data_IF_830829658532
#
_entry.id   IF_830829658532
#
_cell.length_a   1.000
_cell.length_b   1.000
_cell.length_c   1.000
_cell.angle_alpha   90.00
_cell.angle_beta   90.00
_cell.angle_gamma   90.00
#
_symmetry.space_group_name_H-M   'P 1'
#
loop_
_entity.id
_entity.type
_entity.pdbx_description
1 polymer ?
#
# COMPACT_ATOMS: atom_id res chain seq x y z
N UNK A 1 -23.78 -12.06 -29.33
CA UNK A 1 -23.11 -12.09 -28.05
C UNK A 1 -22.73 -10.58 -28.03
N UNK A 2 -23.52 -9.72 -26.64
CA UNK A 2 -22.73 -8.62 -26.16
C UNK A 2 -21.95 -8.48 -25.90
N UNK A 3 -20.90 -7.09 -26.87
CA UNK A 3 -19.88 -7.00 -26.48
C UNK A 3 -19.53 -6.96 -25.07
N UNK A 4 -18.97 -8.12 -24.22
CA UNK A 4 -18.36 -8.32 -22.94
C UNK A 4 -17.41 -6.83 -22.74
N UNK A 5 -17.04 -6.12 -23.56
CA UNK A 5 -16.27 -4.52 -22.75
C UNK A 5 -17.51 -3.95 -22.70
N UNK A 6 -18.46 -3.95 -23.44
CA UNK A 6 -19.85 -2.64 -22.63
C UNK A 6 -19.78 -3.24 -20.91
N UNK A 7 -19.44 -4.47 -20.23
CA UNK A 7 -20.04 -4.55 -19.16
C UNK A 7 -19.29 -3.45 -18.24
N UNK A 8 -18.23 -3.06 -19.01
CA UNK A 8 -17.21 -2.12 -17.98
C UNK A 8 -17.45 -0.46 -18.10
N UNK A 9 -17.95 -0.37 -19.57
CA UNK A 9 -18.52 1.18 -19.39
C UNK A 9 -19.57 0.93 -19.50
N UNK A 10 -20.40 0.44 -19.89
CA UNK A 10 -22.13 0.52 -19.05
C UNK A 10 -22.15 1.07 -18.02
N UNK A 11 -22.94 1.99 -17.67
CA UNK A 11 -22.94 3.23 -16.43
C UNK A 11 -24.26 2.91 -16.05
N UNK A 12 -23.97 2.03 -14.51
CA UNK A 12 -25.49 1.93 -14.02
C UNK A 12 -25.51 3.16 -13.03
N UNK A 13 -26.46 4.05 -13.33
CA UNK A 13 -26.73 5.21 -11.83
C UNK A 13 -26.92 4.31 -10.82
N UNK A 14 -26.69 4.89 -9.29
CA UNK A 14 -26.69 4.30 -7.91
C UNK A 14 -28.39 5.44 -7.39
N UNK A 15 -28.83 3.78 -6.92
CA UNK A 15 -30.34 4.58 -6.44
C UNK A 15 -30.38 4.67 -4.60
N UNK A 16 -28.93 4.95 -4.28
CA UNK A 16 -28.73 5.28 -2.93
C UNK A 16 -29.45 6.53 -2.45
N UNK A 17 -29.77 7.10 -1.39
CA UNK A 17 -30.34 7.83 -0.87
C UNK A 17 -29.32 9.39 -1.27
N UNK A 18 -29.68 10.60 -0.78
CA UNK A 18 -28.53 12.07 -0.68
C UNK A 18 -28.30 11.76 0.66
N UNK A 19 -28.79 11.46 1.56
CA UNK A 19 -28.03 11.75 3.31
C UNK A 19 -28.57 10.10 4.00
N UNK A 20 -27.98 9.86 4.63
CA UNK A 20 -27.19 8.69 5.60
C UNK A 20 -27.75 9.12 7.17
N UNK A 21 -27.89 7.98 8.06
CA UNK A 21 -27.82 8.34 9.12
C UNK A 21 -27.50 7.65 9.92
N UNK A 22 -26.55 7.24 10.68
CA UNK A 22 -25.76 6.13 11.63
C UNK A 22 -26.33 6.45 12.94
N UNK A 23 -27.08 5.96 13.89
CA UNK A 23 -27.78 6.44 15.21
C UNK A 23 -27.28 5.42 16.38
N UNK A 24 -26.64 5.73 17.35
CA UNK A 24 -26.32 4.96 18.76
C UNK A 24 -26.96 5.11 19.70
N UNK A 25 -27.87 5.25 20.13
CA UNK A 25 -28.79 5.48 21.17
C UNK A 25 -28.86 6.92 20.36
N UNK A 26 -29.08 7.94 21.20
CA UNK A 26 -29.18 9.51 21.51
C UNK A 26 -27.86 9.97 20.48
N UNK A 27 -26.69 9.69 20.53
CA UNK A 27 -25.89 10.07 19.35
C UNK A 27 -26.21 9.77 18.01
N UNK A 28 -25.66 10.53 16.93
CA UNK A 28 -25.98 10.38 15.62
C UNK A 28 -25.06 10.53 14.55
N UNK A 29 -24.42 9.89 13.58
CA UNK A 29 -23.42 10.18 12.30
C UNK A 29 -24.67 10.78 11.37
N UNK A 30 -24.28 11.63 10.63
CA UNK A 30 -25.09 12.24 9.58
C UNK A 30 -24.25 12.42 8.60
N UNK A 31 -24.38 11.53 7.60
CA UNK A 31 -23.53 11.75 6.15
C UNK A 31 -24.62 12.13 4.64
N UNK A 32 -24.02 12.63 4.30
CA UNK A 32 -23.91 12.86 2.49
C UNK A 32 -23.28 12.18 1.54
N UNK A 33 -24.30 11.81 0.46
CA UNK A 33 -23.83 11.57 -0.78
C UNK A 33 -23.02 12.27 -1.73
N UNK A 34 -21.94 11.53 -2.12
CA UNK A 34 -20.97 12.64 -3.12
C UNK A 34 -21.31 12.12 -4.42
N UNK A 35 -22.31 13.20 -4.92
CA UNK A 35 -21.92 13.43 -6.63
C UNK A 35 -21.24 13.90 -7.24
N UNK A 36 -20.39 14.44 -8.39
CA UNK A 36 -19.41 15.01 -9.29
C UNK A 36 -20.45 15.42 -10.31
N UNK A 37 -20.49 17.02 -10.81
CA UNK A 37 -20.99 17.19 -12.45
C UNK A 37 -19.50 17.16 -13.45
N UNK A 38 -19.59 15.75 -14.17
CA UNK A 38 -18.35 15.74 -15.01
C UNK A 38 -18.97 16.19 -16.40
N UNK A 39 -18.10 17.21 -16.97
CA UNK A 39 -18.18 17.93 -18.09
C UNK A 39 -17.84 17.12 -18.99
N UNK A 40 -18.96 16.64 -19.85
CA UNK A 40 -18.41 15.95 -21.08
C UNK A 40 -17.61 16.68 -22.55
N UNK A 41 -17.30 15.96 -23.51
CA UNK A 41 -16.97 16.56 -24.88
C UNK A 41 -17.73 17.25 -25.36
N UNK A 42 -18.86 17.12 -25.24
CA UNK A 42 -20.04 17.32 -26.16
C UNK A 42 -20.57 18.90 -25.32
N UNK A 43 -19.82 19.18 -24.02
CA UNK A 43 -20.36 20.26 -23.40
C UNK A 43 -21.74 20.04 -21.99
N UNK A 44 -22.06 18.43 -22.17
CA UNK A 44 -23.04 18.60 -21.40
C UNK A 44 -22.34 18.12 -19.95
N UNK A 45 -23.34 18.10 -18.90
CA UNK A 45 -22.72 17.94 -17.34
C UNK A 45 -23.17 16.68 -17.18
N UNK A 46 -22.09 15.46 -16.78
CA UNK A 46 -22.92 14.31 -16.36
C UNK A 46 -22.63 14.09 -14.73
N UNK A 47 -23.36 14.61 -14.30
CA UNK A 47 -23.91 14.31 -12.79
C UNK A 47 -24.19 12.99 -11.82
N UNK A 48 -23.17 12.61 -11.16
CA UNK A 48 -23.55 11.00 -10.46
C UNK A 48 -22.52 11.13 -9.14
N UNK A 49 -22.59 10.01 -8.47
CA UNK A 49 -21.54 8.91 -7.56
C UNK A 49 -20.59 8.14 -7.93
N UNK A 50 -20.35 7.39 -7.35
CA UNK A 50 -19.29 6.59 -7.74
C UNK A 50 -19.72 5.31 -8.90
N UNK A 51 -19.19 4.79 -10.06
CA UNK A 51 -19.79 3.72 -10.98
C UNK A 51 -20.24 2.50 -11.02
N UNK A 52 -19.89 2.17 -9.72
CA UNK A 52 -19.75 0.84 -9.14
C UNK A 52 -19.19 0.75 -8.02
N UNK A 53 -19.65 -0.53 -7.65
CA UNK A 53 -18.90 -0.91 -6.36
C UNK A 53 -17.38 -1.89 -6.90
N UNK A 54 -17.69 -2.86 -5.89
CA UNK A 54 -16.20 -3.94 -6.32
C UNK A 54 -16.38 -4.36 -7.93
N UNK A 55 -17.71 -4.89 -8.38
CA UNK A 55 -17.91 -5.28 -9.53
C UNK A 55 -19.15 -4.31 -10.57
N UNK A 56 -19.06 -4.67 -11.61
CA UNK A 56 -19.77 -3.44 -12.61
C UNK A 56 -21.32 -3.40 -12.49
N UNK A 57 -22.19 -4.76 -12.14
CA UNK A 57 -23.22 -5.07 -11.48
C UNK A 57 -23.80 -4.94 -10.10
N UNK A 58 -22.98 -3.80 -9.50
CA UNK A 58 -22.51 -4.00 -8.00
C UNK A 58 -23.05 -2.36 -7.77
N UNK A 59 -24.40 -1.98 -7.84
CA UNK A 59 -24.70 -0.22 -7.36
C UNK A 59 -23.76 0.04 -5.94
N UNK A 60 -23.08 1.39 -6.16
CA UNK A 60 -22.37 1.77 -4.77
C UNK A 60 -22.51 3.38 -4.65
N UNK A 61 -22.14 3.95 -3.89
CA UNK A 61 -22.44 5.37 -2.78
C UNK A 61 -21.22 5.50 -1.77
N UNK A 62 -20.56 6.47 -2.16
CA UNK A 62 -19.35 7.52 -1.45
C UNK A 62 -20.53 8.03 -0.53
N UNK A 63 -20.21 8.08 0.88
CA UNK A 63 -20.88 8.88 1.86
C UNK A 63 -19.67 9.94 2.22
N UNK A 64 -19.99 11.01 2.42
CA UNK A 64 -18.71 12.12 3.49
C UNK A 64 -19.71 12.01 5.03
N UNK A 65 -19.14 12.18 5.77
CA UNK A 65 -19.53 12.46 7.45
C UNK A 65 -19.85 13.97 7.29
N UNK A 66 -20.54 15.05 7.52
CA UNK A 66 -21.19 16.24 7.48
C UNK A 66 -21.51 17.05 9.17
N UNK A 67 -21.71 15.36 9.68
CA UNK A 67 -22.53 16.16 10.86
C UNK A 67 -22.51 14.81 12.10
N UNK A 68 -22.39 14.87 13.30
CA UNK A 68 -22.39 14.41 14.24
C UNK A 68 -21.09 14.27 14.71
N UNK A 69 -20.91 13.99 16.51
CA UNK A 69 -19.73 13.53 16.98
C UNK A 69 -19.75 12.05 17.46
N UNK A 70 -18.99 11.11 17.39
CA UNK A 70 -19.18 9.82 18.24
C UNK A 70 -18.83 9.82 19.12
N UNK A 71 -19.18 9.25 20.36
CA UNK A 71 -17.81 9.00 21.50
C UNK A 71 -18.55 7.89 22.14
N UNK A 72 -18.13 6.63 21.18
CA UNK A 72 -18.51 5.13 22.02
C UNK A 72 -17.12 4.29 22.60
N UNK A 73 -17.38 3.09 23.74
CA UNK A 73 -16.10 2.72 24.34
C UNK A 73 -14.93 3.46 24.48
N UNK A 74 -15.34 4.39 25.06
CA UNK A 74 -14.53 5.66 25.69
C UNK A 74 -13.74 6.31 24.92
N UNK A 75 -14.17 6.44 23.10
CA UNK A 75 -12.85 6.58 21.78
C UNK A 75 -13.84 8.11 21.63
N UNK A 76 -13.20 8.94 21.40
CA UNK A 76 -14.44 9.98 20.49
C UNK A 76 -13.45 9.64 18.95
N UNK A 77 -14.36 9.74 17.97
CA UNK A 77 -14.68 9.77 16.82
C UNK A 77 -13.94 10.99 15.82
N UNK A 78 -13.37 10.72 14.73
CA UNK A 78 -13.56 11.83 13.42
C UNK A 78 -14.72 12.56 13.73
N UNK A 79 -14.63 13.71 13.12
CA UNK A 79 -15.06 15.29 13.25
C UNK A 79 -15.59 15.38 11.90
N UNK A 80 -17.02 15.44 11.65
CA UNK A 80 -17.25 16.56 9.98
C UNK A 80 -15.94 17.78 9.83
N UNK A 81 -15.55 17.34 8.58
CA UNK A 81 -15.42 18.82 8.17
C UNK A 81 -13.54 18.41 8.17
N UNK A 82 -13.53 16.90 8.46
CA UNK A 82 -11.78 16.43 8.04
C UNK A 82 -11.89 15.13 7.13
N UNK A 83 -13.10 15.70 6.16
CA UNK A 83 -12.93 14.52 4.84
C UNK A 83 -11.72 14.44 4.01
N UNK A 84 -11.24 13.27 3.69
CA UNK A 84 -10.06 13.34 2.66
C UNK A 84 -10.86 12.55 1.41
N UNK A 85 -10.71 11.14 1.04
CA UNK A 85 -11.33 10.52 -0.34
C UNK A 85 -12.90 11.50 -0.29
N UNK A 86 -13.83 11.41 1.23
CA UNK A 86 -14.79 11.54 1.00
C UNK A 86 -15.13 12.75 0.66
N UNK A 87 -14.40 13.55 1.01
CA UNK A 87 -14.33 15.28 0.94
C UNK A 87 -14.10 16.06 -0.53
N UNK A 88 -13.69 14.77 -1.90
CA UNK A 88 -13.19 15.27 -3.10
C UNK A 88 -14.24 15.90 -3.78
N UNK A 89 -13.95 17.30 -4.11
CA UNK A 89 -14.84 17.79 -5.02
C UNK A 89 -14.72 17.74 -6.44
N UNK A 90 -15.49 18.15 -7.58
CA UNK A 90 -15.24 18.08 -8.61
C UNK A 90 -13.99 18.72 -9.13
N UNK A 91 -13.69 19.87 -8.66
CA UNK A 91 -12.75 20.94 -8.58
C UNK A 91 -11.25 20.48 -8.40
N UNK A 92 -11.44 19.27 -7.45
CA UNK A 92 -10.46 18.86 -7.15
C UNK A 92 -9.74 17.63 -8.02
N UNK A 93 -10.95 17.44 -9.00
CA UNK A 93 -10.45 15.98 -10.02
C UNK A 93 -9.99 16.76 -11.57
N UNK A 94 -8.60 17.02 -11.19
CA UNK A 94 -7.84 18.11 -12.29
C UNK A 94 -8.22 17.01 -13.63
N UNK A 95 -8.51 15.67 -13.62
CA UNK A 95 -8.33 15.09 -15.16
C UNK A 95 -9.30 13.55 -14.16
N UNK A 96 -11.07 13.44 -15.15
CA UNK A 96 -11.38 12.51 -14.66
C UNK A 96 -11.36 11.36 -15.41
N UNK A 97 -11.15 11.57 -16.82
CA UNK A 97 -11.46 10.54 -17.67
C UNK A 97 -13.12 9.94 -17.71
N UNK A 98 -13.16 8.91 -16.60
CA UNK A 98 -14.50 8.80 -16.20
C UNK A 98 -14.24 9.00 -14.75
N UNK A 99 -16.10 8.79 -14.02
CA UNK A 99 -16.42 8.91 -13.05
C UNK A 99 -15.28 8.13 -12.10
N UNK A 100 -14.70 7.94 -11.06
CA UNK A 100 -14.30 6.62 -10.34
C UNK A 100 -15.00 5.82 -10.16
N UNK A 101 -14.52 4.39 -10.23
CA UNK A 101 -15.19 3.32 -9.04
C UNK A 101 -14.80 2.89 -7.61
N UNK A 102 -15.33 2.64 -7.34
CA UNK A 102 -14.62 2.45 -6.04
C UNK A 102 -13.64 1.78 -5.62
N UNK A 103 -12.57 1.17 -6.38
CA UNK A 103 -11.64 0.47 -6.20
C UNK A 103 -10.43 1.33 -6.35
N UNK A 104 -10.77 2.89 -7.29
CA UNK A 104 -10.00 4.16 -7.39
C UNK A 104 -9.78 4.82 -6.17
N UNK A 105 -10.88 4.70 -5.53
CA UNK A 105 -10.79 5.61 -3.90
C UNK A 105 -10.49 4.61 -3.25
N UNK A 106 -10.63 3.61 -3.03
CA UNK A 106 -9.94 2.83 -1.98
C UNK A 106 -8.77 3.02 -2.00
N UNK A 107 -8.06 2.55 -3.00
CA UNK A 107 -6.80 2.54 -3.52
C UNK A 107 -6.03 4.11 -3.15
N UNK A 108 -6.91 5.21 -3.18
CA UNK A 108 -6.20 6.70 -2.82
C UNK A 108 -6.27 6.42 -1.45
N UNK A 109 -7.80 6.08 -0.26
CA UNK A 109 -7.43 5.86 0.41
C UNK A 109 -6.59 5.38 1.48
N UNK A 110 -6.49 4.32 0.82
CA UNK A 110 -5.17 2.98 1.76
C UNK A 110 -3.70 4.24 1.37
N UNK A 111 -3.53 4.66 0.27
CA UNK A 111 -2.75 5.57 0.15
C UNK A 111 -2.26 6.64 1.16
N UNK A 112 -3.34 7.20 1.67
CA UNK A 112 -3.20 8.30 2.74
C UNK A 112 -3.47 7.30 4.14
N UNK A 113 -3.66 6.17 4.29
CA UNK A 113 -3.62 5.53 5.21
C UNK A 113 -2.14 5.01 5.69
N UNK A 114 -1.32 4.73 5.01
CA UNK A 114 -0.04 4.84 4.63
C UNK A 114 0.71 5.91 4.87
N UNK A 115 0.23 6.59 4.26
CA UNK A 115 1.55 8.29 3.69
C UNK A 115 1.08 8.82 5.01
N UNK A 116 0.34 8.96 5.69
CA UNK A 116 0.23 9.66 7.21
C UNK A 116 1.51 9.27 8.15
N UNK A 117 1.80 8.57 7.95
CA UNK A 117 3.40 8.01 8.68
C UNK A 117 4.37 8.11 8.24
N UNK A 118 3.98 8.72 6.80
CA UNK A 118 5.39 8.84 6.18
C UNK A 118 5.79 10.47 5.56
N UNK A 119 5.16 11.21 6.33
CA UNK A 119 5.47 12.96 6.10
C UNK A 119 6.70 13.28 6.53
N UNK A 120 7.68 13.10 6.53
CA UNK A 120 8.91 13.43 7.43
C UNK A 120 9.78 13.98 5.82
N UNK A 121 9.59 13.26 4.07
CA UNK A 121 10.44 13.19 3.57
C UNK A 121 9.64 12.99 2.47
N UNK A 122 10.26 13.54 1.11
CA UNK A 122 9.41 12.93 -0.57
C UNK A 122 9.05 11.34 -0.13
N UNK A 123 8.06 11.14 -0.22
CA UNK A 123 7.54 9.79 -0.16
C UNK A 123 6.21 9.41 -1.28
N UNK A 124 6.40 8.32 -2.17
CA UNK A 124 5.45 7.89 -3.03
C UNK A 124 4.46 6.52 -2.50
N UNK A 125 3.35 6.21 -2.50
CA UNK A 125 2.93 4.34 -2.55
C UNK A 125 2.15 4.47 -3.51
N UNK A 126 2.30 3.20 -4.17
CA UNK A 126 1.91 2.76 -5.42
C UNK A 126 1.15 1.65 -5.31
N UNK A 127 -0.55 1.70 -5.31
CA UNK A 127 -1.54 0.97 -4.64
C UNK A 127 -1.65 -0.05 -5.83
N UNK A 128 -2.43 -1.56 -6.04
CA UNK A 128 -3.25 -2.34 -6.97
C UNK A 128 -4.20 -3.08 -5.82
N UNK A 129 -5.40 -3.29 -6.01
CA UNK A 129 -6.39 -3.75 -5.62
C UNK A 129 -6.78 -3.81 -4.11
N UNK A 130 -6.63 -2.23 -4.00
CA UNK A 130 -6.50 -1.72 -2.38
C UNK A 130 -5.20 -1.96 -1.74
N UNK A 131 -4.33 -2.62 -2.42
CA UNK A 131 -2.89 -3.13 -1.43
C UNK A 131 -1.58 -2.48 -2.28
N UNK A 132 -0.58 -2.06 -1.47
CA UNK A 132 0.68 -1.30 -1.96
C UNK A 132 1.76 -2.34 -2.68
N UNK A 133 1.90 -2.27 -3.84
CA UNK A 133 2.57 -2.96 -4.33
C UNK A 133 4.70 -2.37 -4.42
N UNK A 134 4.33 -0.85 -4.12
CA UNK A 134 5.41 -0.56 -3.93
C UNK A 134 5.36 1.00 -3.06
N UNK A 135 5.96 0.86 -1.91
CA UNK A 135 6.24 2.07 -1.25
C UNK A 135 7.80 2.50 -1.31
N UNK A 136 7.93 3.95 -0.96
CA UNK A 136 9.32 4.59 -1.09
C UNK A 136 9.57 5.89 -0.60
N UNK A 137 10.56 6.57 0.38
CA UNK A 137 11.07 7.58 0.58
C UNK A 137 12.00 7.51 -0.74
N UNK A 138 12.51 9.34 -0.77
CA UNK A 138 13.27 9.55 -2.08
C UNK A 138 14.05 10.78 -1.57
N UNK A 139 14.92 11.49 -1.96
CA UNK A 139 15.19 12.99 -1.74
C UNK A 139 14.23 13.53 -2.94
N UNK A 140 14.11 13.23 -4.10
CA UNK A 140 12.74 14.17 -4.60
C UNK A 140 11.59 12.85 -4.57
N UNK A 141 10.46 13.88 -4.85
CA UNK A 141 9.43 13.33 -5.17
C UNK A 141 9.49 12.27 -6.28
N UNK A 142 10.17 12.73 -7.79
CA UNK A 142 10.51 11.89 -8.86
C UNK A 142 11.51 10.84 -8.14
N UNK A 143 12.56 10.71 -7.01
CA UNK A 143 13.26 9.24 -6.77
C UNK A 143 12.28 8.84 -5.72
N UNK A 144 11.53 9.05 -5.28
CA UNK A 144 10.72 8.20 -4.15
C UNK A 144 9.38 7.48 -5.22
N UNK A 145 9.09 7.83 -6.48
CA UNK A 145 8.35 7.38 -7.23
C UNK A 145 9.07 6.28 -7.49
N UNK A 146 10.07 6.74 -8.17
CA UNK A 146 10.99 5.34 -8.99
C UNK A 146 11.39 4.61 -8.85
N UNK A 147 11.79 4.61 -7.29
CA UNK A 147 11.69 3.48 -6.42
C UNK A 147 10.62 2.85 -5.88
N UNK A 148 9.53 3.54 -5.79
CA UNK A 148 8.68 2.87 -5.26
C UNK A 148 7.87 1.93 -6.47
N UNK A 149 7.81 2.51 -7.68
CA UNK A 149 7.62 1.81 -9.22
C UNK A 149 8.47 0.69 -9.30
N UNK A 150 9.79 0.67 -8.77
CA UNK A 150 10.74 -0.21 -9.36
C UNK A 150 10.67 -1.39 -8.13
N UNK A 151 9.64 -1.20 -7.02
CA UNK A 151 9.68 -2.60 -6.35
C UNK A 151 8.93 -3.57 -7.13
N UNK A 152 7.56 -3.07 -7.71
CA UNK A 152 6.79 -4.34 -8.72
C UNK A 152 6.70 -3.31 -9.81
N UNK A 153 7.30 -3.38 -11.14
CA UNK A 153 6.48 -2.36 -11.89
C UNK A 153 5.30 -3.07 -12.73
N UNK A 154 5.16 -4.47 -12.69
CA UNK A 154 4.20 -4.75 -13.70
C UNK A 154 2.93 -4.76 -12.61
N UNK A 155 2.87 -4.96 -10.83
CA UNK A 155 1.72 -4.81 -10.49
C UNK A 155 1.68 -2.64 -10.82
N UNK A 156 2.13 -2.69 -10.40
CA UNK A 156 1.98 -1.01 -10.52
C UNK A 156 1.52 -0.81 -12.47
N UNK A 157 1.02 -1.36 -12.75
CA UNK A 157 0.80 -1.32 -14.14
C UNK A 157 -0.86 -1.07 -13.92
N UNK A 158 -1.35 -0.23 -14.44
CA UNK A 158 -2.54 0.39 -14.28
C UNK A 158 -3.42 0.84 -12.45
N UNK A 159 -1.59 0.67 -11.65
CA UNK A 159 -2.17 1.07 -10.63
C UNK A 159 -2.17 2.72 -9.85
N UNK A 160 -2.68 3.04 -8.93
CA UNK A 160 -2.86 4.23 -8.46
C UNK A 160 -1.95 5.18 -7.44
N UNK A 161 -1.51 5.99 -7.73
CA UNK A 161 -0.30 6.39 -6.88
C UNK A 161 -0.83 7.81 -6.20
N UNK A 162 -0.42 7.91 -5.17
CA UNK A 162 -0.33 8.39 -3.89
C UNK A 162 1.02 9.26 -3.65
N UNK A 163 0.81 10.77 -3.42
CA UNK A 163 2.61 11.20 -2.80
C UNK A 163 2.72 12.37 -2.12
N UNK A 164 2.94 12.22 -1.06
CA UNK A 164 3.15 12.90 0.25
C UNK A 164 3.81 14.48 -0.05
N UNK A 165 4.02 14.80 -1.39
CA UNK A 165 4.27 16.40 -1.48
C UNK A 165 3.72 16.21 -3.37
N UNK A 166 3.90 17.65 -3.46
CA UNK A 166 3.49 18.04 -5.18
C UNK A 166 3.95 17.89 -6.00
N UNK A 167 2.92 17.35 -7.19
CA UNK A 167 3.84 16.75 -8.15
C UNK A 167 4.50 17.79 -9.10
N UNK A 168 5.66 18.03 -9.58
CA UNK A 168 6.36 18.79 -9.98
C UNK A 168 6.49 18.17 -11.69
N UNK A 169 7.50 18.89 -12.24
CA UNK A 169 7.38 18.49 -14.13
C UNK A 169 8.28 17.17 -13.84
N UNK A 170 9.15 16.82 -13.16
CA UNK A 170 9.91 15.92 -13.20
C UNK A 170 9.43 14.36 -12.83
N UNK A 171 8.84 14.69 -11.68
CA UNK A 171 7.81 13.67 -11.28
C UNK A 171 6.37 13.40 -12.25
N UNK A 172 5.61 14.22 -13.16
CA UNK A 172 5.18 14.21 -13.87
C UNK A 172 5.68 12.97 -15.07
N UNK A 173 7.03 13.73 -15.61
CA UNK A 173 7.69 12.90 -16.72
C UNK A 173 7.28 11.59 -16.52
N UNK A 174 8.48 11.08 -15.54
CA UNK A 174 8.00 9.53 -14.87
C UNK A 174 7.11 8.90 -14.79
N UNK A 175 5.80 9.35 -14.29
CA UNK A 175 4.49 9.10 -13.86
C UNK A 175 4.06 8.68 -15.89
N UNK A 176 4.16 9.73 -16.38
CA UNK A 176 3.42 9.96 -17.59
C UNK A 176 3.94 8.68 -18.86
N UNK A 177 5.32 8.08 -18.05
CA UNK A 177 6.11 6.92 -18.20
C UNK A 177 5.17 5.27 -18.29
N UNK A 178 4.47 5.53 -17.70
CA UNK A 178 4.01 4.61 -16.62
C UNK A 178 2.35 4.53 -17.33
N UNK A 179 1.78 3.17 -17.28
CA UNK A 179 0.30 3.00 -17.53
C UNK A 179 -0.51 3.15 -15.99
N UNK A 180 -1.02 4.31 -15.79
CA UNK A 180 -1.49 4.58 -14.34
C UNK A 180 -2.84 5.08 -14.57
N UNK A 181 -3.86 4.66 -13.95
CA UNK A 181 -5.19 4.59 -13.83
C UNK A 181 -5.88 5.94 -12.78
N UNK A 182 -4.44 5.87 -11.77
CA UNK A 182 -4.77 7.32 -11.18
C UNK A 182 -3.61 7.77 -10.27
N UNK A 183 -3.50 9.11 -10.10
CA UNK A 183 -2.95 9.63 -9.71
C UNK A 183 -2.92 10.99 -9.03
N UNK A 184 -2.23 10.88 -7.16
CA UNK A 184 -3.22 11.28 -6.60
C UNK A 184 -1.88 12.50 -5.22
N UNK A 185 -2.33 13.81 -5.41
CA UNK A 185 -0.98 14.66 -4.83
C UNK A 185 -1.43 15.47 -3.82
N UNK A 186 -0.85 16.26 -2.91
CA UNK A 186 -1.59 17.41 -2.01
C UNK A 186 -1.98 18.74 -3.39
N UNK A 187 -0.92 18.82 -3.93
CA UNK A 187 -1.07 19.50 -5.51
C UNK A 187 -0.34 19.52 -7.02
N UNK A 188 -0.19 20.17 -7.86
CA UNK A 188 0.57 19.97 -9.42
C UNK A 188 0.50 20.95 -9.11
N UNK A 189 2.11 21.42 -9.80
CA UNK A 189 2.68 22.60 -10.01
C UNK A 189 2.20 23.16 -11.10
N UNK A 190 2.99 24.25 -11.52
CA UNK A 190 2.67 24.90 -13.35
C UNK A 190 3.77 23.52 -13.88
N UNK A 191 2.33 23.58 -15.33
CA UNK A 191 3.09 22.80 -16.44
C UNK A 191 2.41 21.13 -15.63
N UNK A 192 3.54 20.72 -14.71
CA UNK A 192 2.79 19.35 -14.80
C UNK A 192 1.47 18.43 -14.86
N UNK A 193 0.35 18.79 -14.53
CA UNK A 193 -1.01 18.88 -15.35
C UNK A 193 -0.64 18.58 -16.83
N UNK A 194 -0.02 19.09 -17.38
CA UNK A 194 -0.35 19.53 -19.06
C UNK A 194 0.52 18.33 -19.55
N UNK A 195 1.74 17.47 -18.60
CA UNK A 195 1.98 16.30 -18.93
C UNK A 195 1.35 15.14 -18.77
N UNK A 196 0.69 15.38 -17.84
CA UNK A 196 -0.45 13.72 -17.62
C UNK A 196 -1.10 14.12 -18.42
N UNK A 197 -1.85 15.08 -18.73
CA UNK A 197 -3.19 15.35 -19.86
C UNK A 197 -3.09 14.19 -20.96
N UNK A 198 -1.81 14.26 -21.50
CA UNK A 198 -1.39 13.14 -22.86
C UNK A 198 -2.53 11.96 -22.67
N UNK A 199 -2.24 11.49 -21.02
CA UNK A 199 -2.34 9.82 -20.86
C UNK A 199 -4.36 10.28 -20.60
N UNK A 200 -5.13 10.37 -21.42
CA UNK A 200 -6.29 11.03 -21.77
C UNK A 200 -7.13 10.19 -20.69
N UNK A 201 -7.08 8.98 -20.14
CA UNK A 201 -7.41 7.97 -19.08
C UNK A 201 -7.38 8.12 -17.56
N UNK A 202 -6.09 8.63 -17.57
CA UNK A 202 -5.60 8.79 -16.36
C UNK A 202 -6.53 9.63 -15.61
N UNK A 203 -6.66 9.25 -14.45
CA UNK A 203 -7.23 9.83 -13.10
C UNK A 203 -6.09 10.84 -12.17
N UNK A 204 -6.38 12.43 -13.01
CA UNK A 204 -5.29 12.76 -11.70
C UNK A 204 -6.54 14.09 -10.41
N UNK A 205 -6.31 13.34 -9.43
CA UNK A 205 -6.89 14.02 -8.30
C UNK A 205 -5.81 14.70 -7.31
N UNK A 206 -6.59 16.12 -7.09
CA UNK A 206 -5.75 16.72 -6.11
C UNK A 206 -6.56 16.77 -4.36
N UNK A 207 -5.67 16.13 -3.46
CA UNK A 207 -6.42 16.31 -1.81
C UNK A 207 -5.47 17.22 -0.91
N UNK A 208 -5.55 18.58 -1.32
CA UNK A 208 -5.48 19.78 -1.09
C UNK A 208 -4.89 19.61 1.01
N UNK A 209 -5.55 18.77 1.47
CA UNK A 209 -5.99 18.33 3.26
C UNK A 209 -4.82 17.22 3.10
N UNK A 210 -3.87 16.89 2.14
CA UNK A 210 -2.95 16.25 2.33
C UNK A 210 -1.72 17.41 3.41
N UNK A 211 -1.79 17.82 3.51
CA UNK A 211 -0.97 19.09 4.00
C UNK A 211 -0.95 18.70 5.59
N UNK A 212 -2.19 18.77 5.75
CA UNK A 212 -2.31 17.85 7.72
C UNK A 212 -2.93 16.93 7.50
N UNK A 213 -2.12 15.80 6.64
CA UNK A 213 -2.21 14.49 6.68
C UNK A 213 -1.66 13.63 8.18
N UNK A 214 -0.44 13.92 8.50
CA UNK A 214 -0.18 13.65 10.22
C UNK A 214 -0.80 13.98 10.85
N UNK A 215 -1.90 14.52 11.14
CA UNK A 215 -2.81 14.77 12.04
C UNK A 215 -3.66 13.71 12.24
N UNK A 216 -4.17 13.00 11.25
CA UNK A 216 -5.17 11.18 11.38
C UNK A 216 -4.49 10.46 11.69
N UNK A 217 -3.25 10.51 12.42
CA UNK A 217 -2.89 9.51 12.75
C UNK A 217 -3.17 9.40 14.41
N UNK A 218 -3.81 10.19 14.91
CA UNK A 218 -4.57 10.64 16.01
C UNK A 218 -5.82 10.44 15.93
N UNK A 219 -6.73 10.55 14.86
CA UNK A 219 -7.98 10.15 14.27
C UNK A 219 -8.45 8.49 14.57
N UNK A 220 -9.27 8.04 15.11
CA UNK A 220 -10.23 6.76 14.91
C UNK A 220 -11.13 7.46 14.48
N UNK A 221 -11.91 6.32 13.63
CA UNK A 221 -13.24 6.39 12.93
C UNK A 221 -13.51 4.74 13.07
N UNK A 222 -15.29 4.85 13.25
CA UNK A 222 -15.98 3.93 13.32
C UNK A 222 -15.92 2.92 12.79
N UNK A 223 -15.45 1.90 12.65
CA UNK A 223 -15.13 1.20 11.09
C UNK A 223 -16.34 -0.06 11.23
N UNK A 224 -17.06 -0.12 10.18
CA UNK A 224 -18.18 -1.38 9.95
C UNK A 224 -17.91 -2.04 8.91
N UNK A 225 -17.88 -3.49 9.83
CA UNK A 225 -17.80 -4.79 8.45
C UNK A 225 -19.04 -5.41 8.86
N UNK A 226 -19.49 -5.52 7.75
CA UNK A 226 -21.11 -6.12 7.37
C UNK A 226 -21.05 -7.71 7.09
N UNK A 227 -21.71 -8.80 7.99
CA UNK A 227 -21.44 -9.90 7.97
C UNK A 227 -23.00 -10.18 6.50
N UNK A 228 -22.83 -11.36 5.73
CA UNK A 228 -23.22 -12.27 5.14
C UNK A 228 -24.84 -12.46 4.88
N UNK A 229 -25.31 -12.20 6.65
CA UNK A 229 -26.40 -12.44 6.79
C UNK A 229 -27.41 -10.83 6.86
N UNK A 230 -26.27 -9.80 6.39
CA UNK A 230 -26.96 -8.38 7.14
C UNK A 230 -26.78 -7.75 8.20
N UNK A 231 -25.82 -8.48 9.24
CA UNK A 231 -25.41 -8.36 10.64
C UNK A 231 -24.26 -6.92 10.09
N UNK A 232 -24.19 -6.45 11.29
CA UNK A 232 -22.96 -5.41 11.55
C UNK A 232 -22.15 -5.56 12.31
N UNK A 233 -20.70 -5.54 12.60
CA UNK A 233 -19.13 -6.18 13.47
C UNK A 233 -19.27 -4.11 13.29
N UNK A 234 -19.45 -3.48 14.64
CA UNK A 234 -18.63 -2.00 15.02
C UNK A 234 -17.50 -2.20 15.57
N UNK A 235 -16.42 -1.58 15.40
CA UNK A 235 -15.41 -1.63 16.04
C UNK A 235 -14.44 -0.26 15.90
N UNK A 236 -13.66 0.20 16.43
CA UNK A 236 -12.35 0.94 15.93
C UNK A 236 -11.58 0.71 15.46
N UNK A 237 -11.20 2.04 14.19
CA UNK A 237 -9.89 2.11 13.87
C UNK A 237 -9.05 1.70 14.32
N UNK A 238 -8.47 0.37 13.25
CA UNK A 238 -6.86 0.29 13.97
C UNK A 238 -6.10 1.44 13.96
N UNK A 239 -5.00 1.70 14.91
CA UNK A 239 -4.32 3.36 15.38
C UNK A 239 -2.69 2.05 15.27
N UNK A 240 -1.63 2.69 14.27
CA UNK A 240 -0.25 2.41 14.31
C UNK A 240 0.32 2.49 15.80
N UNK A 241 0.90 2.29 16.27
CA UNK A 241 1.52 2.74 17.52
C UNK A 241 3.21 2.76 17.55
N UNK A 242 3.64 2.25 16.41
CA UNK A 242 5.07 2.20 16.21
C UNK A 242 5.24 3.30 15.47
N UNK A 243 5.84 4.75 15.87
CA UNK A 243 6.60 5.58 15.12
C UNK A 243 7.94 5.99 15.45
N UNK A 244 8.99 5.45 16.58
CA UNK A 244 10.30 5.69 16.71
C UNK A 244 10.85 3.93 17.78
N UNK A 245 12.00 4.47 17.87
CA UNK A 245 12.78 3.37 18.76
C UNK A 245 12.05 3.01 19.72
N UNK A 246 11.46 3.80 20.56
CA UNK A 246 11.06 3.80 22.14
C UNK A 246 9.97 3.40 22.04
N UNK A 247 9.22 2.81 20.72
CA UNK A 247 7.80 2.26 20.60
C UNK A 247 7.86 0.52 20.24
N UNK A 248 9.43 0.76 19.85
CA UNK A 248 10.00 -1.14 19.83
C UNK A 248 10.03 -1.94 21.35
N UNK A 249 9.93 -2.76 21.27
CA UNK A 249 10.65 -4.10 22.78
C UNK A 249 11.64 -4.51 22.13
N UNK A 250 13.14 -5.03 22.63
CA UNK A 250 13.87 -5.94 22.75
C UNK A 250 13.41 -7.40 22.27
N UNK A 251 13.84 -7.73 21.33
CA UNK A 251 12.92 -9.23 21.35
C UNK A 251 13.53 -10.10 22.29
N UNK A 252 12.79 -10.21 23.60
CA UNK A 252 12.83 -11.24 24.72
C UNK A 252 12.05 -12.40 24.95
N UNK A 253 12.34 -13.22 25.15
CA UNK A 253 10.82 -14.44 25.44
C UNK A 253 11.84 -15.52 26.49
N UNK A 254 10.96 -15.68 27.21
CA UNK A 254 11.14 -16.89 28.68
C UNK A 254 10.69 -18.37 28.00
N UNK A 255 11.77 -19.24 28.15
CA UNK A 255 11.13 -20.84 28.21
C UNK A 255 11.88 -21.53 28.78
N UNK A 256 10.82 -22.83 29.74
CA UNK A 256 11.32 -23.59 30.22
C UNK A 256 12.04 -23.13 31.27
N UNK A 257 11.97 -21.41 31.67
CA UNK A 257 12.69 -20.63 32.89
C UNK A 257 13.98 -20.49 32.02
N UNK A 258 14.60 -19.95 30.75
CA UNK A 258 15.39 -19.76 30.55
C UNK A 258 14.57 -18.65 29.83
N UNK A 259 15.84 -17.17 29.67
CA UNK A 259 15.84 -16.14 29.00
C UNK A 259 16.19 -16.32 27.93
N UNK A 260 15.96 -15.64 25.99
CA UNK A 260 16.31 -15.98 25.22
C UNK A 260 16.27 -14.54 24.94
N UNK A 261 17.52 -13.75 24.57
CA UNK A 261 17.21 -12.42 23.75
C UNK A 261 18.14 -12.02 22.64
N UNK A 262 17.36 -11.63 21.71
CA UNK A 262 18.32 -11.25 20.61
C UNK A 262 19.86 -10.52 20.87
N UNK A 263 21.05 -11.34 20.16
CA UNK A 263 22.04 -10.81 20.97
C UNK A 263 22.28 -9.23 19.86
N UNK A 264 22.43 -9.21 18.54
CA UNK A 264 22.58 -8.15 18.18
C UNK A 264 21.35 -6.99 18.23
N UNK A 265 21.54 -5.91 18.53
CA UNK A 265 20.77 -4.52 18.35
C UNK A 265 20.86 -4.21 16.86
N UNK A 266 19.72 -3.51 16.37
CA UNK A 266 19.30 -3.08 14.91
C UNK A 266 20.21 -1.71 14.91
N UNK A 267 21.03 -1.66 13.93
CA UNK A 267 21.54 0.23 13.57
C UNK A 267 20.44 0.88 12.93
N UNK A 268 20.99 2.32 13.25
CA UNK A 268 20.14 2.99 12.76
C UNK A 268 19.10 2.92 11.60
N UNK A 269 19.89 2.12 10.32
CA UNK A 269 19.18 2.54 9.03
C UNK A 269 18.36 1.32 9.39
N UNK A 270 18.77 0.04 10.13
CA UNK A 270 17.74 -0.92 10.60
C UNK A 270 16.40 -0.10 10.73
N UNK A 271 16.74 0.29 12.02
CA UNK A 271 15.54 0.91 12.92
C UNK A 271 14.47 2.29 12.01
N UNK A 272 14.92 2.61 11.09
CA UNK A 272 14.23 3.58 10.39
C UNK A 272 13.64 2.54 8.80
N UNK A 273 13.88 1.51 8.88
CA UNK A 273 13.68 0.54 7.33
C UNK A 273 12.77 -0.40 8.43
N UNK A 274 12.61 -0.40 9.60
CA UNK A 274 11.47 -0.92 10.73
C UNK A 274 10.24 -0.03 10.64
N UNK A 275 10.40 1.10 10.90
CA UNK A 275 9.69 2.56 11.73
C UNK A 275 8.83 2.32 10.05
N UNK A 276 10.03 2.37 8.85
CA UNK A 276 8.97 2.60 7.66
C UNK A 276 8.07 1.19 6.94
N UNK A 277 8.63 0.23 7.17
CA UNK A 277 7.97 -1.14 6.87
C UNK A 277 6.61 -1.14 7.96
N UNK A 278 7.03 -0.89 9.01
CA UNK A 278 5.49 -0.75 9.66
C UNK A 278 4.88 -0.45 9.47
N UNK A 279 4.70 1.13 9.12
CA UNK A 279 3.86 1.90 8.63
C UNK A 279 3.29 1.80 7.32
N UNK A 280 3.92 1.08 6.29
CA UNK A 280 3.45 0.50 5.16
C UNK A 280 2.72 -1.00 5.38
N UNK A 281 2.81 -1.43 6.44
CA UNK A 281 2.11 -3.01 6.27
C UNK A 281 1.06 -2.80 7.35
N UNK A 282 0.58 -1.79 7.95
CA UNK A 282 -0.47 -1.07 8.25
C UNK A 282 -1.58 -0.95 7.18
N UNK A 283 -1.09 -0.55 5.65
CA UNK A 283 -1.88 -0.38 4.49
C UNK A 283 -2.01 -2.10 3.92
N UNK A 284 -1.42 -3.02 4.52
CA UNK A 284 -1.42 -4.75 3.44
C UNK A 284 -2.10 -5.11 4.23
N UNK A 285 -3.24 -5.95 3.41
CA UNK A 285 -3.74 -7.33 3.54
C UNK A 285 -3.52 -8.48 3.96
N UNK A 286 -3.65 -9.28 5.03
CA UNK A 286 -3.24 -9.92 6.04
C UNK A 286 -3.67 -11.42 5.44
N UNK A 287 -2.75 -12.59 5.91
CA UNK A 287 -1.09 -12.16 6.18
C UNK A 287 -0.11 -11.40 5.52
N UNK A 288 0.20 -10.83 5.78
CA UNK A 288 1.49 -10.32 4.83
C UNK A 288 2.98 -10.61 6.11
N UNK A 289 3.72 -9.86 4.87
CA UNK A 289 5.26 -10.01 4.93
C UNK A 289 6.02 -9.09 4.06
N UNK A 290 6.51 -8.25 4.60
CA UNK A 290 7.40 -7.43 3.66
C UNK A 290 9.00 -7.16 3.66
N UNK A 291 9.72 -7.19 2.77
CA UNK A 291 11.60 -6.87 2.99
C UNK A 291 11.41 -5.26 2.49
N UNK A 292 12.00 -4.48 3.07
CA UNK A 292 12.29 -2.95 3.36
C UNK A 292 13.67 -2.64 3.42
N UNK A 293 14.28 -2.10 2.41
CA UNK A 293 15.59 -1.39 2.26
C UNK A 293 15.85 -0.17 1.77
N UNK A 294 16.58 1.13 2.86
CA UNK A 294 17.07 1.77 2.41
C UNK A 294 15.79 2.62 2.77
N UNK A 295 14.18 2.47 2.77
CA UNK A 295 13.48 2.92 3.20
C UNK A 295 12.36 3.21 1.60
N UNK A 296 12.77 1.84 1.53
CA UNK A 296 12.13 1.23 0.13
C UNK A 296 11.38 -0.18 0.22
N UNK A 297 10.47 -0.23 0.10
CA UNK A 297 9.67 -1.84 -0.24
C UNK A 297 10.75 -2.60 -1.63
N UNK A 298 11.65 -3.89 -1.14
CA UNK A 298 12.02 -4.80 -1.87
C UNK A 298 11.29 -6.10 -2.16
N UNK A 299 9.98 -6.46 -1.90
CA UNK A 299 9.02 -7.72 -2.11
C UNK A 299 7.62 -7.54 -1.00
N UNK A 300 6.86 -7.39 -1.29
CA UNK A 300 5.78 -7.40 -0.63
C UNK A 300 4.91 -8.93 -0.85
N UNK A 301 4.58 -9.80 0.26
CA UNK A 301 3.65 -10.94 0.26
C UNK A 301 2.28 -10.45 1.30
N UNK A 302 1.23 -10.33 0.50
CA UNK A 302 0.22 -10.41 0.56
C UNK A 302 -1.38 -11.68 0.82
N UNK A 303 -2.19 -11.12 1.72
CA UNK A 303 -3.43 -12.15 1.43
C UNK A 303 -3.18 -13.50 1.35
N UNK A 304 -2.32 -14.36 2.03
CA UNK A 304 -2.13 -15.81 2.13
C UNK A 304 -2.67 -16.01 3.70
N UNK A 305 -3.33 -17.39 3.79
CA UNK A 305 -3.14 -18.20 5.30
C UNK A 305 -2.01 -18.80 5.70
N UNK A 306 -1.26 -18.76 5.05
CA UNK A 306 0.13 -19.14 5.82
C UNK A 306 0.75 -18.06 6.14
N UNK A 307 1.59 -18.02 7.32
CA UNK A 307 2.85 -17.62 7.22
C UNK A 307 4.44 -17.34 7.00
N UNK A 308 4.53 -18.54 7.14
CA UNK A 308 5.41 -19.31 6.10
C UNK A 308 5.21 -19.19 4.76
N UNK A 309 4.06 -19.78 4.09
CA UNK A 309 3.83 -19.17 2.55
C UNK A 309 4.08 -17.85 2.72
N UNK A 310 3.55 -17.21 3.16
CA UNK A 310 3.85 -15.36 2.44
C UNK A 310 4.91 -14.68 2.82
N UNK A 311 5.85 -15.14 3.72
CA UNK A 311 7.19 -14.54 3.39
C UNK A 311 8.02 -15.45 2.20
N UNK A 312 7.60 -16.52 1.90
CA UNK A 312 8.19 -17.55 0.35
C UNK A 312 7.62 -16.30 -0.71
N UNK A 313 6.48 -16.43 -0.62
CA UNK A 313 5.59 -15.39 -1.97
C UNK A 313 6.64 -13.98 -2.15
N UNK A 314 6.77 -13.49 -0.75
CA UNK A 314 7.32 -12.38 -0.46
C UNK A 314 8.60 -12.48 -1.32
N UNK A 315 9.30 -13.47 -0.85
CA UNK A 315 10.98 -13.68 -1.74
C UNK A 315 10.92 -13.89 -2.80
N UNK A 316 10.00 -14.62 -3.32
CA UNK A 316 9.61 -15.32 -4.77
C UNK A 316 9.62 -14.05 -5.90
N UNK A 317 8.35 -13.17 -5.39
CA UNK A 317 8.36 -11.73 -5.68
C UNK A 317 9.41 -10.97 -5.77
N UNK A 318 10.51 -10.61 -5.07
CA UNK A 318 11.22 -10.21 -5.00
C UNK A 318 12.52 -10.55 -5.93
N UNK A 319 12.32 -12.09 -6.37
CA UNK A 319 13.60 -12.55 -7.89
C UNK A 319 12.80 -12.37 -8.82
N UNK A 320 11.50 -12.25 -8.73
CA UNK A 320 10.44 -12.13 -10.27
C UNK A 320 11.01 -10.91 -10.55
N UNK A 321 10.65 -10.14 -9.62
CA UNK A 321 10.88 -8.14 -9.43
C UNK A 321 11.98 -7.66 -9.98
N UNK A 322 12.97 -8.50 -9.58
CA UNK A 322 14.55 -8.17 -9.79
C UNK A 322 14.75 -8.32 -11.18
N UNK A 323 14.68 -9.64 -11.70
CA UNK A 323 14.89 -10.25 -13.33
C UNK A 323 14.08 -9.17 -13.77
N UNK A 324 12.77 -8.60 -13.49
CA UNK A 324 12.47 -7.89 -14.52
C UNK A 324 12.72 -6.54 -15.02
N UNK A 325 13.05 -6.13 -13.34
CA UNK A 325 14.11 -4.71 -13.60
C UNK A 325 15.52 -4.58 -14.33
N UNK A 326 15.86 -5.98 -13.72
CA UNK A 326 17.01 -6.16 -15.01
C UNK A 326 17.31 -6.12 -16.51
N UNK A 327 16.20 -6.75 -16.62
CA UNK A 327 15.84 -7.29 -17.94
C UNK A 327 15.22 -5.67 -18.79
N UNK A 328 14.57 -4.71 -18.05
CA UNK A 328 14.43 -3.52 -18.32
C UNK A 328 15.19 -2.58 -18.52
N UNK A 329 16.19 -2.35 -17.62
CA UNK A 329 17.21 -1.59 -17.86
C UNK A 329 17.84 -2.04 -18.61
N UNK A 330 18.61 -3.51 -19.04
CA UNK A 330 19.40 -3.88 -20.34
C UNK A 330 19.10 -3.73 -21.42
N UNK A 331 17.90 -4.23 -21.80
CA UNK A 331 16.94 -4.47 -22.83
C UNK A 331 15.57 -3.61 -23.17
N UNK A 332 14.96 -2.87 -22.30
CA UNK A 332 14.29 -1.97 -22.54
C UNK A 332 13.02 -2.70 -22.80
N UNK A 333 12.73 -4.21 -22.22
CA UNK A 333 11.34 -5.27 -22.50
C UNK A 333 11.13 -5.43 -20.82
N UNK A 334 10.34 -6.04 -20.78
CA UNK A 334 9.77 -6.86 -19.47
C UNK A 334 10.32 -8.45 -19.65
N UNK A 335 11.12 -8.87 -18.96
CA UNK A 335 11.74 -10.01 -18.25
C UNK A 335 10.72 -11.85 -19.10
N UNK A 336 9.28 -11.01 -19.50
CA UNK A 336 8.72 -12.24 -19.53
C UNK A 336 8.52 -12.38 -20.96
N UNK A 337 8.62 -11.10 -21.49
CA UNK A 337 8.90 -10.71 -23.21
C UNK A 337 10.15 -11.20 -23.61
N UNK A 338 11.25 -10.53 -23.43
CA UNK A 338 12.41 -11.59 -23.46
C UNK A 338 12.65 -13.29 -23.42
N UNK A 339 11.58 -13.56 -22.52
CA UNK A 339 11.45 -15.12 -22.42
C UNK A 339 10.53 -15.39 -23.85
N UNK A 340 9.85 -14.59 -24.28
CA UNK A 340 8.50 -14.88 -25.23
C UNK A 340 9.89 -14.63 -26.46
N UNK A 341 10.81 -13.63 -26.79
CA UNK A 341 11.50 -13.31 -27.91
C UNK A 341 12.54 -14.30 -28.01
N UNK A 342 12.79 -15.22 -27.11
CA UNK A 342 13.87 -16.57 -26.47
C UNK A 342 13.09 -17.12 -27.23
N UNK A 343 11.89 -17.81 -27.15
CA UNK A 343 10.64 -18.79 -27.59
C UNK A 343 10.44 -18.47 -28.83
N UNK A 344 10.39 -18.06 -29.47
CA UNK A 344 10.08 -17.07 -30.66
C UNK A 344 11.83 -17.45 -32.15
N UNK A 345 12.66 -17.74 -30.82
CA UNK A 345 14.21 -17.77 -31.71
C UNK A 345 14.56 -16.58 -32.08
N UNK A 346 14.07 -15.07 -32.04
CA UNK A 346 14.66 -13.65 -31.90
C UNK A 346 15.88 -13.31 -31.20
N UNK A 347 15.52 -13.80 -30.20
CA UNK A 347 17.05 -13.63 -28.81
C UNK A 347 17.44 -14.72 -28.60
N UNK A 348 18.99 -14.25 -28.21
CA UNK A 348 19.88 -16.02 -27.81
C UNK A 348 19.34 -16.05 -26.42
N UNK A 349 19.25 -17.59 -25.67
CA UNK A 349 19.18 -18.00 -24.54
C UNK A 349 20.06 -16.96 -23.53
N UNK A 350 21.23 -17.16 -23.95
CA UNK A 350 22.18 -16.45 -23.12
C UNK A 350 22.08 -14.91 -22.29
N UNK A 351 20.99 -14.37 -23.52
CA UNK A 351 20.46 -12.78 -22.49
C UNK A 351 19.79 -13.20 -21.39
N UNK A 352 18.95 -14.46 -21.39
CA UNK A 352 17.88 -14.85 -20.32
C UNK A 352 19.04 -15.42 -19.45
N UNK A 353 19.69 -16.35 -19.41
CA UNK A 353 20.71 -16.98 -18.39
C UNK A 353 21.85 -15.74 -17.75
N UNK A 354 21.94 -14.82 -18.48
CA UNK A 354 22.70 -13.64 -17.94
C UNK A 354 21.95 -12.77 -16.85
N UNK A 355 20.98 -12.71 -17.12
CA UNK A 355 19.80 -11.35 -15.66
C UNK A 355 19.35 -13.08 -14.49
N UNK A 356 19.56 -14.15 -14.99
CA UNK A 356 18.87 -15.24 -13.81
C UNK A 356 19.97 -15.28 -13.13
N UNK A 357 21.72 -15.91 -13.62
CA UNK A 357 22.89 -15.90 -12.81
C UNK A 357 23.24 -14.45 -11.87
N UNK A 358 22.50 -13.04 -12.34
CA UNK A 358 22.74 -11.77 -12.05
C UNK A 358 22.01 -12.07 -10.42
N UNK A 359 20.75 -12.30 -11.17
CA UNK A 359 19.48 -12.33 -9.86
C UNK A 359 20.34 -13.24 -8.76
N UNK A 360 20.32 -14.21 -9.03
CA UNK A 360 20.98 -15.22 -7.91
C UNK A 360 21.85 -14.61 -7.46
N UNK A 361 23.26 -14.15 -7.91
CA UNK A 361 24.50 -13.69 -7.63
C UNK A 361 24.04 -12.33 -6.51
N UNK A 362 23.40 -11.76 -6.77
CA UNK A 362 22.59 -10.07 -5.83
C UNK A 362 21.51 -11.01 -5.07
N UNK A 363 21.04 -12.13 -4.86
CA UNK A 363 20.17 -12.62 -3.97
C UNK A 363 18.80 -11.73 -4.50
N UNK A 364 18.81 -11.11 -5.56
CA UNK A 364 17.76 -10.65 -5.61
C UNK A 364 17.13 -9.06 -5.16
N UNK A 365 18.29 -8.79 -4.59
CA UNK A 365 18.83 -7.32 -3.90
C UNK A 365 17.89 -7.04 -2.29
N UNK A 366 17.95 -8.44 -2.05
CA UNK A 366 17.34 -8.54 -0.48
C UNK A 366 18.46 -8.42 0.68
N UNK A 367 19.61 -8.93 0.35
CA UNK A 367 20.45 -8.86 1.51
C UNK A 367 20.51 -7.43 1.66
N UNK A 368 20.74 -7.62 3.02
CA UNK A 368 21.04 -6.23 3.97
C UNK A 368 19.23 -5.52 4.44
N UNK A 369 18.47 -6.37 3.86
CA UNK A 369 16.88 -5.25 3.91
C UNK A 369 16.32 -5.68 5.46
N UNK A 370 15.33 -5.54 5.76
CA UNK A 370 14.82 -5.85 7.14
C UNK A 370 13.31 -6.60 6.83
N UNK A 371 13.20 -7.34 7.37
CA UNK A 371 12.15 -8.56 7.12
C UNK A 371 10.69 -7.85 7.98
N UNK A 372 9.60 -7.69 7.85
CA UNK A 372 8.50 -6.90 8.70
C UNK A 372 7.37 -8.21 8.62
N UNK A 373 6.75 -8.63 9.55
CA UNK A 373 5.80 -9.30 9.90
C UNK A 373 4.38 -8.56 10.29
N UNK A 374 3.10 -8.38 10.00
CA UNK A 374 1.86 -8.11 10.69
C UNK A 374 1.62 -8.61 11.87
N UNK A 375 2.30 -9.72 11.95
CA UNK A 375 2.19 -10.58 13.32
C UNK A 375 3.20 -11.46 14.16
N UNK A 376 3.41 -11.77 14.66
CA UNK A 376 4.38 -12.98 15.02
C UNK A 376 4.65 -14.33 14.34
N UNK A 377 5.85 -15.00 13.93
CA UNK A 377 6.33 -15.95 13.77
C UNK A 377 5.97 -17.05 14.34
N UNK A 378 4.87 -18.47 14.11
CA UNK A 378 4.79 -19.11 15.03
C UNK A 378 5.98 -20.48 15.24
N UNK A 379 6.53 -20.32 14.22
CA UNK A 379 8.03 -21.40 14.32
C UNK A 379 8.96 -20.67 14.15
N UNK A 380 10.07 -21.08 14.15
CA UNK A 380 11.68 -20.73 13.55
C UNK A 380 11.18 -20.45 11.86
N UNK A 381 10.80 -21.58 11.35
CA UNK A 381 10.95 -21.44 9.81
C UNK A 381 10.93 -20.31 8.99
N UNK A 382 9.51 -19.48 9.48
CA UNK A 382 9.15 -18.25 9.41
C UNK A 382 10.10 -17.20 9.34
N UNK A 383 11.20 -17.28 9.92
CA UNK A 383 12.28 -16.29 10.47
C UNK A 383 13.60 -17.12 9.32
N UNK A 384 13.63 -17.58 9.07
CA UNK A 384 14.69 -18.82 8.50
C UNK A 384 14.38 -18.51 7.25
N UNK A 385 13.31 -18.33 7.14
CA UNK A 385 13.02 -17.39 4.84
C UNK A 385 13.49 -16.80 4.65
N UNK A 386 13.45 -15.72 5.65
CA UNK A 386 14.48 -14.11 5.52
C UNK A 386 15.64 -14.39 5.60
N UNK A 387 16.15 -14.76 6.87
CA UNK A 387 17.63 -14.98 7.33
C UNK A 387 18.53 -15.63 6.13
N UNK A 388 18.12 -16.95 5.04
CA UNK A 388 18.50 -17.39 4.20
C UNK A 388 18.83 -16.18 3.15
N UNK A 389 17.92 -15.29 3.26
CA UNK A 389 17.97 -14.55 1.81
C UNK A 389 19.26 -13.48 1.98
N UNK A 390 19.79 -13.24 3.56
CA UNK A 390 20.32 -12.24 3.93
C UNK A 390 20.03 -10.96 4.54
N UNK A 391 18.99 -11.24 5.04
CA UNK A 391 18.35 -9.88 5.97
C UNK A 391 19.16 -9.96 7.06
N UNK A 392 19.26 -8.91 7.10
CA UNK A 392 19.63 -8.31 8.89
C UNK A 392 19.04 -7.73 9.96
N UNK A 393 17.81 -7.52 9.42
CA UNK A 393 16.68 -7.90 10.97
C UNK A 393 15.11 -8.08 10.86
N UNK A 394 14.48 -8.13 11.64
CA UNK A 394 13.31 -8.68 11.43
C UNK A 394 12.66 -7.59 12.53
N UNK A 395 11.43 -7.07 12.05
CA UNK A 395 10.76 -6.35 13.17
C UNK A 395 9.21 -7.71 12.79
N UNK A 396 8.60 -7.86 13.92
CA UNK A 396 6.88 -8.21 13.79
C UNK A 396 6.67 -8.04 15.28
N UNK A 397 5.05 -8.61 15.69
CA UNK A 397 4.95 -8.34 16.91
C UNK A 397 5.39 -8.93 18.10
N UNK A 398 5.79 -10.32 18.53
CA UNK A 398 6.03 -11.33 19.29
C UNK A 398 4.70 -11.23 20.06
N UNK A 399 4.89 -12.49 20.75
CA UNK A 399 3.55 -12.98 21.28
C UNK A 399 3.40 -14.79 21.40
N UNK A 400 4.65 -15.20 20.30
CA UNK A 400 5.00 -16.84 20.22
C UNK A 400 4.68 -17.53 21.77
N UNK A 401 4.23 -18.49 21.50
CA UNK A 401 4.53 -19.77 22.36
C UNK A 401 6.08 -20.28 22.28
N UNK A 402 6.47 -20.17 20.87
CA UNK A 402 8.05 -20.17 20.50
C UNK A 402 8.90 -18.99 20.20
N UNK A 403 8.49 -18.24 21.00
CA UNK A 403 9.19 -16.90 20.24
C UNK A 403 10.77 -17.20 20.47
N UNK A 404 11.18 -18.09 21.45
CA UNK A 404 12.76 -18.15 21.69
C UNK A 404 13.31 -19.50 20.41
N UNK A 405 12.29 -19.69 19.74
CA UNK A 405 13.08 -20.45 18.48
C UNK A 405 13.15 -19.66 17.51
N UNK A 406 12.38 -18.26 17.33
CA UNK A 406 12.53 -17.40 16.33
C UNK A 406 13.88 -16.21 16.96
N UNK A 407 13.89 -16.04 17.93
CA UNK A 407 14.93 -15.15 18.29
C UNK A 407 16.27 -16.40 18.41
N UNK A 408 16.56 -17.67 18.24
CA UNK A 408 17.58 -18.33 18.31
C UNK A 408 18.21 -18.56 16.86
N UNK A 409 17.16 -18.53 15.71
CA UNK A 409 17.41 -18.25 14.55
C UNK A 409 18.33 -16.99 14.26
N UNK A 410 17.85 -15.75 15.12
CA UNK A 410 18.81 -14.80 14.64
C UNK A 410 20.33 -14.93 15.31
N UNK A 411 19.73 -15.54 15.74
CA UNK A 411 21.49 -15.41 17.07
C UNK A 411 22.40 -16.49 16.30
N UNK A 412 21.99 -17.63 15.41
CA UNK A 412 22.72 -18.46 14.87
C UNK A 412 22.97 -17.96 13.74
N UNK A 413 22.18 -17.13 13.00
CA UNK A 413 22.69 -17.17 11.89
C UNK A 413 23.95 -16.10 11.46
N UNK A 414 24.59 -15.98 10.45
CA UNK A 414 26.03 -15.85 10.07
C UNK A 414 25.93 -14.79 9.01
N UNK A 415 26.04 -13.25 9.33
CA UNK A 415 25.88 -12.83 10.18
C UNK A 415 25.21 -12.83 11.05
N UNK A 416 24.95 -12.61 12.17
CA UNK A 416 23.80 -12.61 13.79
C UNK A 416 22.87 -11.39 12.63
N UNK A 417 21.54 -11.97 12.59
CA UNK A 417 20.56 -11.01 12.35
C UNK A 417 19.92 -10.36 13.52
N UNK A 418 19.59 -9.08 13.47
CA UNK A 418 18.60 -8.32 14.86
C UNK A 418 17.32 -8.33 14.49
N UNK A 419 16.40 -8.61 16.03
CA UNK A 419 14.81 -8.83 15.81
C UNK A 419 14.62 -7.95 16.87
N UNK A 420 13.37 -6.97 16.54
CA UNK A 420 12.86 -6.49 17.66
C UNK A 420 11.33 -6.97 17.21
N UNK A 421 10.77 -6.40 18.64
CA UNK A 421 8.87 -6.78 18.84
C UNK A 421 8.22 -5.11 19.08
N UNK A 422 7.18 -5.62 17.97
CA UNK A 422 5.88 -4.23 18.09
C UNK A 422 5.33 -4.46 19.36
N UNK A 423 5.16 -5.32 19.70
CA UNK A 423 4.25 -5.43 20.75
C UNK A 423 2.85 -5.29 20.19
N UNK A 424 2.69 -4.86 19.17
CA UNK A 424 1.35 -4.65 18.19
C UNK A 424 0.81 -5.94 17.04
N UNK A 425 -0.17 -6.08 17.15
CA UNK A 425 -0.59 -6.98 15.46
C UNK A 425 -1.42 -6.00 14.41
N UNK A 426 -0.85 -6.09 13.53
CA UNK A 426 -1.62 -5.39 12.28
C UNK A 426 -2.43 -5.87 11.26
N UNK A 427 -3.24 -6.84 11.66
CA UNK A 427 -3.88 -7.18 11.18
C UNK A 427 -5.20 -6.13 10.07
N UNK A 428 -5.82 -6.91 8.89
CA UNK A 428 -6.42 -6.21 7.69
C UNK A 428 -7.40 -6.89 7.08
N UNK A 429 -8.33 -7.23 6.94
CA UNK A 429 -9.25 -7.79 6.09
C UNK A 429 -10.64 -7.62 5.94
#
# INVERSE_FOLDING_TARGET
>A
MSDLKKMYTTILGDHFPMDMTISFGDQKLVYRKRTWGIKQEDGSIDERGVRYGENPDQEAALYELVNGNLTLGECTFIEPGNGLVSGIRVEDMLQVGKHPGKINLTDIDNGLNILKYLTDRPAAVILKHNNPCGAAYGDTLAHAFDRANRCDRIAAFGGAVVMSRACDNETAKLLSQNYLEVVCAPSFEEGSLEILKKSKNLRVIQISRMDRLAEFEKFRFVDFKSLIDGGIIAQQSAVNSIRSIDDLKPATATWKGETFTCDRTPSQQEIDDMIFGWAVEHGVTSNSVLYVKDGCTVGIGTGEQDRVGVAEIAVHKAYIKYADILCFDQYGIPYADLALQIAQGKRAKGDQEAIDAKVQADRAGLPGSVMISDAFFPFRDGADVGISQGITAILQAGGSMRDYETIQACNEANPKVAMMFTGQRSFKH
#
